data_IF_062025105156
#
_entry.id   IF_062025105156
#
_cell.length_a   1.000
_cell.length_b   1.000
_cell.length_c   1.000
_cell.angle_alpha   90.00
_cell.angle_beta   90.00
_cell.angle_gamma   90.00
#
_symmetry.space_group_name_H-M   'P 1'
#
loop_
_entity.id
_entity.type
_entity.pdbx_description
1 polymer ?
#
# COMPACT_ATOMS: atom_id res chain seq x y z
N UNK A 1 16.11 -11.90 8.82
CA UNK A 1 16.38 -11.26 8.13
C UNK A 1 15.13 -11.96 6.80
N UNK A 2 13.94 -11.20 6.33
CA UNK A 2 13.39 -12.17 5.41
C UNK A 2 13.78 -11.56 4.05
N UNK A 3 13.70 -12.69 3.36
CA UNK A 3 14.66 -12.81 2.01
C UNK A 3 13.76 -11.43 0.56
N UNK A 4 13.99 -10.78 0.53
CA UNK A 4 13.69 -9.90 -0.46
C UNK A 4 13.42 -10.65 -1.28
N UNK A 5 12.02 -10.49 -2.07
CA UNK A 5 11.78 -11.50 -3.29
C UNK A 5 12.45 -10.58 -4.47
N UNK A 6 13.64 -10.68 -4.99
CA UNK A 6 14.19 -10.17 -6.23
C UNK A 6 13.43 -10.83 -6.76
N UNK A 7 12.79 -10.03 -7.85
CA UNK A 7 12.00 -9.62 -9.09
C UNK A 7 12.93 -10.18 -10.48
N UNK A 8 13.87 -11.57 -9.93
CA UNK A 8 14.91 -11.62 -11.01
C UNK A 8 14.04 -11.90 -12.81
N UNK A 9 14.40 -11.53 -13.41
CA UNK A 9 14.38 -12.07 -14.93
C UNK A 9 14.64 -12.88 -15.12
N UNK A 10 13.83 -14.33 -15.65
CA UNK A 10 14.18 -15.44 -15.68
C UNK A 10 14.73 -15.48 -17.82
N UNK A 11 15.51 -16.44 -17.83
CA UNK A 11 15.61 -17.10 -19.39
C UNK A 11 14.55 -16.82 -20.38
N UNK A 12 13.44 -17.19 -20.50
CA UNK A 12 12.64 -17.36 -21.20
C UNK A 12 11.80 -16.08 -21.29
N UNK A 13 11.59 -15.37 -20.23
CA UNK A 13 11.01 -13.79 -19.41
C UNK A 13 11.71 -12.88 -20.48
N UNK A 14 13.07 -12.54 -20.37
CA UNK A 14 14.11 -12.10 -20.96
C UNK A 14 14.42 -12.23 -22.55
N UNK A 15 14.25 -13.24 -23.23
CA UNK A 15 13.75 -13.92 -24.58
C UNK A 15 12.19 -13.06 -25.41
N UNK A 16 11.44 -12.88 -24.39
CA UNK A 16 10.10 -12.85 -25.02
C UNK A 16 10.38 -11.05 -24.72
N UNK A 17 10.69 -10.48 -23.92
CA UNK A 17 10.83 -8.63 -23.57
C UNK A 17 11.66 -8.46 -24.76
N UNK A 18 12.57 -9.06 -25.16
CA UNK A 18 13.89 -8.78 -26.28
C UNK A 18 12.76 -8.69 -27.67
N UNK A 19 11.51 -9.37 -27.82
CA UNK A 19 10.62 -9.62 -29.24
C UNK A 19 9.90 -8.43 -28.90
N UNK A 20 9.60 -7.27 -28.25
CA UNK A 20 8.15 -7.03 -28.00
C UNK A 20 8.58 -5.90 -29.20
N UNK A 21 7.09 -6.23 -30.05
CA UNK A 21 6.97 -4.41 -30.51
C UNK A 21 6.65 -3.14 -29.31
N UNK A 22 6.28 -2.32 -30.21
CA UNK A 22 6.47 -0.96 -29.56
C UNK A 22 5.08 -1.36 -28.69
N UNK A 23 3.89 -1.30 -28.87
CA UNK A 23 2.90 -1.84 -27.96
C UNK A 23 2.94 -2.63 -26.90
N UNK A 24 3.40 -3.66 -27.43
CA UNK A 24 3.51 -4.66 -26.58
C UNK A 24 4.74 -4.59 -25.11
N UNK A 25 5.96 -3.48 -25.48
CA UNK A 25 6.58 -2.85 -24.85
C UNK A 25 5.84 -2.18 -24.06
N UNK A 26 4.93 -0.97 -24.05
CA UNK A 26 4.25 -0.17 -23.42
C UNK A 26 3.25 -0.28 -22.83
N UNK A 27 2.71 -1.78 -23.17
CA UNK A 27 1.66 -2.48 -22.57
C UNK A 27 2.53 -3.20 -21.00
N UNK A 28 3.91 -3.46 -21.18
CA UNK A 28 4.41 -4.80 -20.34
C UNK A 28 4.62 -3.83 -19.00
N UNK A 29 5.69 -2.07 -19.51
CA UNK A 29 5.71 -1.40 -18.24
C UNK A 29 4.83 -0.90 -17.70
N UNK A 30 3.81 -0.26 -18.51
CA UNK A 30 2.17 -0.37 -17.38
C UNK A 30 1.94 -1.22 -16.80
N UNK A 31 1.65 -1.98 -17.12
CA UNK A 31 1.47 -3.34 -16.18
C UNK A 31 2.78 -3.82 -14.92
N UNK A 32 3.75 -3.49 -15.65
CA UNK A 32 5.07 -3.48 -14.28
C UNK A 32 4.80 -2.50 -13.33
N UNK A 33 4.39 -0.84 -14.12
CA UNK A 33 4.05 0.16 -13.28
C UNK A 33 2.90 -0.35 -12.03
N UNK A 34 2.00 -0.97 -12.55
CA UNK A 34 0.32 -0.82 -12.03
C UNK A 34 0.68 -1.95 -10.84
N UNK A 35 1.66 -2.71 -10.57
CA UNK A 35 1.66 -4.15 -9.95
C UNK A 35 2.37 -3.62 -8.66
N UNK A 36 3.69 -3.27 -9.40
CA UNK A 36 4.47 -2.31 -8.24
C UNK A 36 3.74 -1.27 -7.32
N UNK A 37 2.80 -0.56 -7.78
CA UNK A 37 1.74 0.63 -7.17
C UNK A 37 1.10 -0.25 -6.56
N UNK A 38 0.25 -1.45 -6.75
CA UNK A 38 -0.55 -1.91 -6.19
C UNK A 38 0.11 -3.00 -5.28
N UNK A 39 1.22 -3.31 -5.01
CA UNK A 39 2.34 -4.42 -4.22
C UNK A 39 2.57 -3.03 -3.19
N UNK A 40 2.70 -1.93 -3.95
CA UNK A 40 3.16 -0.78 -2.33
C UNK A 40 2.07 -0.57 -1.92
N UNK A 41 0.89 -0.22 -2.45
CA UNK A 41 -0.16 0.08 -1.28
C UNK A 41 -0.84 -0.97 -0.81
N UNK A 42 -0.86 -2.71 -1.00
CA UNK A 42 -0.78 -3.40 -0.23
C UNK A 42 0.26 -3.41 0.76
N UNK A 43 1.15 -3.36 0.76
CA UNK A 43 2.37 -3.11 1.41
C UNK A 43 2.37 -2.08 2.41
N UNK A 44 1.38 -1.04 2.14
CA UNK A 44 1.00 0.21 3.15
C UNK A 44 -0.28 0.20 3.48
N UNK A 45 -1.12 -0.89 3.22
CA UNK A 45 -2.53 -1.22 3.86
C UNK A 45 -1.57 -2.12 5.08
N UNK A 46 -0.39 -3.05 4.78
CA UNK A 46 -0.22 -3.86 6.29
C UNK A 46 0.78 -3.56 6.76
N UNK A 47 1.21 -1.64 6.38
CA UNK A 47 2.34 -1.08 7.47
C UNK A 47 2.06 -0.31 8.19
N UNK A 48 0.43 -0.05 8.90
CA UNK A 48 0.11 0.04 9.87
C UNK A 48 -1.64 0.28 9.81
N UNK A 49 -2.16 0.41 10.90
CA UNK A 49 -3.32 1.12 11.38
C UNK A 49 -3.68 2.51 10.62
N UNK A 50 -4.28 2.75 10.02
CA UNK A 50 -5.11 3.85 9.27
C UNK A 50 -4.65 4.94 10.55
N UNK A 51 -4.67 5.99 9.94
CA UNK A 51 -4.59 7.27 10.96
C UNK A 51 -5.86 7.44 11.13
N UNK A 52 -6.45 7.24 11.16
CA UNK A 52 -7.99 6.86 12.02
C UNK A 52 -7.46 5.85 12.96
N UNK A 53 -7.28 4.66 12.77
CA UNK A 53 -7.55 3.41 13.77
C UNK A 53 -6.23 3.74 14.73
N UNK A 54 -4.83 4.75 14.02
CA UNK A 54 -3.77 4.99 15.07
C UNK A 54 -4.27 6.26 16.32
N UNK A 55 -5.35 6.70 15.77
CA UNK A 55 -5.97 7.91 16.80
C UNK A 55 -7.18 6.96 17.40
N UNK A 56 -7.82 6.60 17.23
CA UNK A 56 -8.36 5.40 17.80
C UNK A 56 -7.98 4.64 18.96
N UNK A 57 -6.44 4.01 18.57
CA UNK A 57 -5.72 3.41 19.80
C UNK A 57 -5.45 4.18 20.55
N UNK A 58 -4.94 5.48 20.41
CA UNK A 58 -4.44 6.38 21.14
C UNK A 58 -5.14 6.84 21.87
N UNK A 59 -6.75 7.14 21.60
CA UNK A 59 -7.94 8.11 22.28
C UNK A 59 -8.19 6.46 22.92
N UNK A 60 -8.33 5.11 23.16
CA UNK A 60 -8.31 4.57 24.53
C UNK A 60 -7.57 4.43 25.30
N UNK A 61 -6.38 4.54 24.73
CA UNK A 61 -5.21 4.47 25.94
C UNK A 61 -4.75 6.12 26.90
N UNK A 62 -5.64 6.80 26.54
CA UNK A 62 -5.45 8.52 27.44
C UNK A 62 -6.23 8.05 28.11
N UNK A 63 -5.97 8.50 29.65
CA UNK A 63 -6.73 8.58 30.38
C UNK A 63 -7.38 9.81 30.68
N UNK A 64 -8.92 9.95 31.06
CA UNK A 64 -9.67 11.05 31.05
C UNK A 64 -10.31 10.91 29.71
N UNK A 65 -10.29 10.28 28.80
CA UNK A 65 -10.94 10.72 27.48
C UNK A 65 -12.39 9.51 27.44
N UNK A 66 -13.46 10.20 27.89
CA UNK A 66 -14.73 9.87 27.87
C UNK A 66 -14.80 9.42 26.53
N UNK A 67 -16.09 8.42 26.36
CA UNK A 67 -16.73 8.15 24.99
C UNK A 67 -17.32 9.03 24.45
N UNK A 68 -17.83 10.16 25.04
CA UNK A 68 -18.29 10.96 23.99
C UNK A 68 -17.21 12.03 23.40
N UNK A 69 -15.94 12.44 24.06
CA UNK A 69 -14.83 13.54 23.40
C UNK A 69 -14.56 12.30 22.26
N UNK A 70 -14.30 11.31 22.46
CA UNK A 70 -13.47 10.15 21.66
C UNK A 70 -14.54 10.55 20.21
N UNK A 71 -15.98 10.33 20.27
CA UNK A 71 -16.77 10.51 19.57
C UNK A 71 -16.45 11.36 18.10
N UNK A 72 -16.62 12.33 18.92
CA UNK A 72 -16.47 13.99 18.55
C UNK A 72 -14.83 14.04 18.22
N UNK A 73 -14.09 13.90 18.61
CA UNK A 73 -12.64 13.88 17.79
C UNK A 73 -12.78 12.71 16.54
N UNK A 74 -13.21 11.66 16.42
CA UNK A 74 -12.92 11.12 15.31
C UNK A 74 -14.47 11.80 14.26
N UNK A 75 -15.51 12.29 14.37
CA UNK A 75 -16.15 13.11 13.60
C UNK A 75 -15.32 14.28 12.70
N UNK A 76 -14.27 14.91 13.62
CA UNK A 76 -13.94 16.14 13.09
C UNK A 76 -13.48 15.47 12.18
N UNK A 77 -12.25 14.41 12.43
CA UNK A 77 -10.89 14.15 11.94
C UNK A 77 -11.78 12.84 10.37
N UNK A 78 -13.43 12.83 10.26
CA UNK A 78 -13.90 12.06 8.92
C UNK A 78 -14.56 13.15 8.05
N UNK A 79 -14.76 14.50 8.48
CA UNK A 79 -15.75 15.46 7.74
C UNK A 79 -14.34 16.72 6.73
N UNK A 80 -12.80 16.49 6.55
CA UNK A 80 -12.18 16.46 5.98
C UNK A 80 -11.24 15.83 5.18
#
# INVERSE_FOLDING_TARGET
MGKVKEYVTNRTLYKKIKTFDHKEMDDFLTKVYIEGWNSALKEAEYLGDSPKAKLEKVLNETKGVGPKLKSAILRMWSEE
#
